data_IF_331492055392
#
_entry.id   IF_331492055392
#
_cell.length_a   1.000
_cell.length_b   1.000
_cell.length_c   1.000
_cell.angle_alpha   90.00
_cell.angle_beta   90.00
_cell.angle_gamma   90.00
#
_symmetry.space_group_name_H-M   'P 1'
#
loop_
_entity.id
_entity.type
_entity.pdbx_description
1 polymer ?
#
# COMPACT_ATOMS: atom_id res chain seq x y z
N UNK A 1 26.99 -55.09 -22.41
CA UNK A 1 25.63 -55.40 -21.46
C UNK A 1 24.06 -55.43 -22.10
N UNK A 2 23.71 -56.92 -21.97
CA UNK A 2 22.19 -56.78 -22.31
C UNK A 2 21.10 -56.14 -21.96
N UNK A 3 20.31 -55.72 -23.03
CA UNK A 3 19.06 -54.50 -22.56
C UNK A 3 18.75 -55.12 -20.74
N UNK A 4 17.81 -56.05 -20.75
CA UNK A 4 17.92 -57.16 -19.76
C UNK A 4 18.75 -56.43 -18.35
N UNK A 5 19.68 -56.49 -18.70
CA UNK A 5 20.88 -56.20 -17.37
C UNK A 5 20.80 -54.57 -17.43
N UNK A 6 20.52 -54.15 -18.45
CA UNK A 6 20.19 -52.66 -18.27
C UNK A 6 19.49 -51.75 -17.37
N UNK A 7 17.96 -52.53 -17.68
CA UNK A 7 16.65 -52.05 -16.83
C UNK A 7 16.91 -52.05 -15.91
N UNK A 8 17.53 -53.43 -15.00
CA UNK A 8 18.02 -53.96 -13.79
C UNK A 8 18.41 -52.87 -12.86
N UNK A 9 19.72 -52.11 -13.30
CA UNK A 9 20.44 -51.17 -12.77
C UNK A 9 19.74 -49.87 -13.26
N UNK A 10 18.36 -49.84 -13.73
CA UNK A 10 17.76 -48.02 -14.04
C UNK A 10 17.47 -47.82 -14.86
N UNK A 11 18.01 -48.71 -16.67
CA UNK A 11 17.32 -48.01 -17.80
C UNK A 11 16.02 -48.26 -18.06
N UNK A 12 15.65 -47.28 -19.08
CA UNK A 12 14.16 -46.92 -19.06
C UNK A 12 14.28 -47.25 -20.71
N UNK A 13 13.63 -48.32 -21.31
CA UNK A 13 13.72 -48.27 -22.60
C UNK A 13 12.27 -47.36 -23.32
N UNK A 14 12.88 -46.60 -24.75
CA UNK A 14 12.23 -45.91 -25.56
C UNK A 14 11.55 -44.43 -24.29
N UNK A 15 12.40 -43.59 -23.35
CA UNK A 15 12.34 -42.54 -22.78
C UNK A 15 11.54 -41.62 -23.24
N UNK A 16 10.59 -41.23 -22.88
CA UNK A 16 9.95 -39.63 -23.13
C UNK A 16 9.89 -39.12 -21.97
N UNK A 17 10.17 -38.73 -21.44
CA UNK A 17 9.85 -37.47 -19.95
C UNK A 17 11.78 -37.40 -19.98
N UNK A 18 12.21 -35.80 -20.04
CA UNK A 18 13.49 -35.23 -19.95
C UNK A 18 14.32 -35.97 -18.95
N UNK A 19 13.49 -36.25 -17.61
CA UNK A 19 14.13 -37.09 -16.87
C UNK A 19 14.90 -38.56 -17.10
N UNK A 20 13.87 -39.19 -17.94
CA UNK A 20 14.47 -40.65 -17.59
C UNK A 20 15.04 -40.79 -18.91
N UNK A 21 15.37 -39.50 -19.95
CA UNK A 21 15.91 -39.22 -20.97
C UNK A 21 17.47 -39.36 -20.74
N UNK A 22 17.43 -38.28 -19.51
CA UNK A 22 19.03 -37.69 -18.99
C UNK A 22 19.68 -39.37 -18.49
N UNK A 23 18.51 -39.97 -17.19
CA UNK A 23 18.86 -40.70 -17.20
C UNK A 23 19.86 -41.91 -17.82
N UNK A 24 19.01 -42.72 -19.23
CA UNK A 24 19.88 -43.10 -20.06
C UNK A 24 20.97 -43.05 -20.56
N UNK A 25 21.29 -41.20 -20.58
CA UNK A 25 22.17 -40.36 -20.74
C UNK A 25 23.33 -41.02 -20.23
N UNK A 26 23.43 -40.79 -18.75
CA UNK A 26 24.61 -40.51 -17.51
C UNK A 26 24.42 -42.38 -17.23
N UNK A 27 23.96 -43.20 -17.43
CA UNK A 27 23.67 -44.31 -16.64
C UNK A 27 24.65 -45.12 -17.34
N UNK A 28 25.79 -45.15 -18.45
CA UNK A 28 26.96 -46.24 -19.13
C UNK A 28 27.68 -45.73 -18.49
N UNK A 29 28.00 -44.14 -17.76
CA UNK A 29 29.23 -43.56 -17.44
C UNK A 29 29.25 -44.08 -16.11
N UNK A 30 28.16 -43.30 -15.39
CA UNK A 30 28.04 -43.80 -14.01
C UNK A 30 28.25 -45.43 -13.68
N UNK A 31 27.81 -46.37 -14.02
CA UNK A 31 28.10 -47.82 -14.36
C UNK A 31 29.40 -47.74 -14.30
N UNK A 32 30.54 -47.50 -15.46
CA UNK A 32 31.85 -47.57 -15.90
C UNK A 32 32.59 -47.54 -14.51
N UNK A 33 31.41 -46.17 -13.38
CA UNK A 33 32.64 -45.71 -12.46
C UNK A 33 32.25 -46.40 -11.88
N UNK A 34 31.00 -46.58 -11.15
CA UNK A 34 30.54 -46.62 -9.79
C UNK A 34 30.23 -48.48 -9.33
N UNK A 35 29.93 -49.11 -10.62
CA UNK A 35 29.48 -50.72 -10.20
C UNK A 35 30.65 -51.31 -9.97
N UNK A 36 32.20 -51.19 -10.30
CA UNK A 36 33.42 -52.04 -9.70
C UNK A 36 33.44 -51.62 -8.62
N UNK A 37 33.02 -50.82 -8.05
CA UNK A 37 33.17 -50.65 -6.44
C UNK A 37 31.95 -51.23 -5.83
N UNK A 38 30.70 -50.87 -5.75
CA UNK A 38 29.41 -51.84 -5.11
C UNK A 38 29.52 -52.97 -5.55
N UNK A 39 29.53 -53.48 -6.75
CA UNK A 39 29.23 -54.94 -7.20
C UNK A 39 27.74 -55.26 -7.25
N UNK A 40 27.18 -54.78 -7.03
CA UNK A 40 25.49 -55.21 -6.33
C UNK A 40 24.56 -54.60 -7.40
N UNK A 41 24.16 -54.75 -8.57
CA UNK A 41 22.82 -54.35 -9.21
C UNK A 41 21.98 -53.27 -8.35
N UNK A 42 21.34 -54.07 -7.08
CA UNK A 42 20.54 -53.11 -6.30
C UNK A 42 20.67 -51.71 -5.53
N UNK A 43 21.69 -51.89 -5.36
CA UNK A 43 22.73 -51.00 -4.33
C UNK A 43 23.08 -50.25 -5.58
N UNK A 44 23.83 -50.11 -6.82
CA UNK A 44 24.18 -49.33 -7.90
C UNK A 44 22.51 -48.61 -8.31
N UNK A 45 21.60 -49.23 -8.48
CA UNK A 45 20.51 -48.44 -8.83
C UNK A 45 20.09 -47.60 -7.47
N UNK A 46 19.99 -48.13 -6.50
CA UNK A 46 19.52 -47.21 -5.57
C UNK A 46 20.23 -45.80 -5.57
N UNK A 47 21.45 -46.08 -5.76
CA UNK A 47 22.72 -44.95 -5.60
C UNK A 47 22.63 -44.07 -6.94
N UNK A 48 22.30 -44.79 -8.15
CA UNK A 48 21.91 -44.52 -9.20
C UNK A 48 20.79 -43.63 -9.84
N UNK A 49 19.62 -43.71 -9.17
CA UNK A 49 18.24 -42.91 -8.91
C UNK A 49 18.79 -41.95 -8.03
N UNK A 50 19.31 -41.79 -6.59
CA UNK A 50 19.62 -40.76 -6.02
C UNK A 50 20.23 -39.41 -6.91
N UNK A 51 21.31 -40.44 -7.26
CA UNK A 51 22.61 -39.04 -8.03
C UNK A 51 21.80 -38.62 -9.37
N UNK A 52 20.98 -39.22 -10.11
CA UNK A 52 20.22 -38.82 -11.63
C UNK A 52 18.90 -37.88 -11.06
N UNK A 53 18.30 -38.27 -9.68
CA UNK A 53 17.68 -36.92 -9.42
C UNK A 53 17.97 -36.20 -9.30
N UNK A 54 19.61 -35.63 -8.42
CA UNK A 54 20.01 -34.52 -7.80
C UNK A 54 20.93 -33.85 -9.04
N UNK A 55 21.60 -34.34 -9.94
CA UNK A 55 22.13 -33.84 -11.26
C UNK A 55 21.15 -33.20 -12.29
N UNK A 56 20.14 -34.05 -12.23
CA UNK A 56 19.12 -33.54 -13.01
C UNK A 56 18.29 -32.70 -12.06
N UNK A 57 17.88 -32.14 -11.28
CA UNK A 57 17.09 -30.85 -10.45
C UNK A 57 18.08 -30.30 -10.10
N UNK A 58 19.64 -30.25 -10.12
CA UNK A 58 20.27 -29.04 -10.15
C UNK A 58 20.07 -28.14 -11.71
N UNK A 59 20.56 -29.35 -12.59
CA UNK A 59 20.85 -28.47 -14.01
C UNK A 59 19.51 -27.92 -14.67
N UNK A 60 18.30 -28.68 -13.99
CA UNK A 60 17.03 -27.58 -14.41
C UNK A 60 16.81 -26.19 -13.64
N UNK A 61 17.18 -26.29 -12.03
CA UNK A 61 17.70 -24.93 -11.63
C UNK A 61 18.63 -23.73 -12.29
N UNK A 62 19.85 -24.28 -13.00
CA UNK A 62 20.60 -23.68 -13.65
C UNK A 62 20.02 -23.08 -14.82
N UNK A 63 19.00 -24.08 -15.58
CA UNK A 63 18.95 -23.72 -16.84
C UNK A 63 17.41 -22.69 -16.67
N UNK A 64 16.80 -22.92 -15.83
CA UNK A 64 15.63 -21.66 -15.44
C UNK A 64 16.47 -20.75 -15.02
N UNK A 65 17.70 -20.70 -14.25
CA UNK A 65 18.29 -19.25 -13.75
C UNK A 65 19.16 -18.59 -15.46
N UNK A 66 19.38 -19.63 -15.54
CA UNK A 66 19.88 -18.78 -17.46
C UNK A 66 19.19 -18.21 -17.46
N UNK A 67 17.41 -19.09 -18.49
CA UNK A 67 16.51 -18.11 -19.09
C UNK A 67 16.19 -17.09 -18.34
N UNK A 68 15.95 -17.16 -17.30
CA UNK A 68 15.56 -15.71 -16.47
C UNK A 68 16.50 -14.82 -16.67
N UNK A 69 17.79 -15.14 -16.40
CA UNK A 69 19.05 -14.30 -16.86
C UNK A 69 18.60 -13.51 -17.98
N UNK A 70 18.48 -14.50 -19.43
CA UNK A 70 18.61 -14.54 -20.95
C UNK A 70 17.31 -13.81 -21.24
N UNK A 71 16.15 -13.66 -20.32
CA UNK A 71 15.06 -12.80 -20.27
C UNK A 71 15.23 -10.97 -19.67
N UNK A 72 15.78 -10.94 -18.76
CA UNK A 72 16.33 -9.88 -18.29
C UNK A 72 17.19 -9.28 -19.65
N UNK A 73 17.92 -9.84 -20.59
CA UNK A 73 19.01 -9.33 -21.44
C UNK A 73 18.13 -9.45 -22.30
N UNK A 74 17.38 -9.81 -23.04
CA UNK A 74 16.19 -9.75 -24.12
C UNK A 74 15.97 -8.08 -24.28
N UNK A 75 15.10 -8.20 -26.01
CA UNK A 75 14.86 -7.33 -25.94
C UNK A 75 13.49 -6.54 -25.90
N UNK A 76 12.90 -7.10 -24.82
CA UNK A 76 11.10 -6.99 -24.26
C UNK A 76 11.31 -5.33 -23.80
N UNK A 77 9.89 -4.81 -23.70
CA UNK A 77 9.72 -3.84 -23.12
C UNK A 77 10.13 -3.55 -21.82
N UNK A 78 9.69 -4.77 -21.10
CA UNK A 78 9.83 -5.30 -19.46
C UNK A 78 11.13 -5.89 -19.03
N UNK A 79 12.15 -6.07 -20.44
CA UNK A 79 13.32 -6.45 -19.75
C UNK A 79 13.84 -5.18 -20.28
N UNK A 80 15.29 -5.78 -19.68
CA UNK A 80 16.89 -4.70 -19.71
C UNK A 80 17.38 -4.57 -20.86
N UNK A 81 16.71 -5.46 -21.88
CA UNK A 81 18.30 -5.53 -22.83
C UNK A 81 18.84 -4.07 -23.50
N UNK A 82 17.70 -3.24 -23.59
CA UNK A 82 17.66 -2.23 -24.39
C UNK A 82 18.66 -0.84 -23.14
N UNK A 83 19.32 -1.30 -22.56
CA UNK A 83 19.76 -0.57 -20.86
C UNK A 83 21.52 -0.86 -21.27
N UNK A 84 21.56 -2.11 -22.14
CA UNK A 84 22.48 -2.94 -22.00
C UNK A 84 23.27 -2.69 -23.30
N UNK A 85 22.98 -2.04 -24.14
CA UNK A 85 23.70 -1.23 -25.15
C UNK A 85 24.56 -0.12 -25.10
N UNK A 86 25.69 -0.08 -25.23
CA UNK A 86 26.68 0.91 -24.64
C UNK A 86 26.27 2.64 -25.32
N UNK A 87 25.89 2.44 -26.52
CA UNK A 87 25.13 3.84 -26.67
C UNK A 87 23.39 3.94 -26.52
N UNK A 88 23.14 3.35 -25.57
CA UNK A 88 21.59 3.36 -25.47
C UNK A 88 20.76 5.32 -24.62
N UNK A 89 20.05 5.22 -25.74
CA UNK A 89 19.32 6.76 -24.81
C UNK A 89 18.20 6.50 -24.26
N UNK A 90 18.17 7.23 -23.64
CA UNK A 90 17.18 7.42 -22.02
C UNK A 90 15.73 7.97 -23.05
N UNK A 91 15.04 8.04 -22.95
CA UNK A 91 13.67 8.25 -23.24
C UNK A 91 12.44 8.94 -22.84
N UNK A 92 12.94 8.70 -21.31
CA UNK A 92 11.94 9.22 -20.11
C UNK A 92 11.78 9.23 -18.38
N UNK A 93 11.33 9.07 -17.87
CA UNK A 93 11.10 9.19 -16.16
C UNK A 93 10.73 7.41 -15.83
N UNK A 94 10.06 7.06 -16.57
CA UNK A 94 9.28 5.42 -16.48
C UNK A 94 11.10 4.54 -16.85
N UNK A 95 12.14 4.97 -17.80
CA UNK A 95 13.11 3.73 -17.63
C UNK A 95 13.74 3.93 -16.50
N UNK A 96 13.60 4.53 -15.57
CA UNK A 96 14.24 4.49 -14.14
C UNK A 96 13.54 3.20 -13.54
N UNK A 97 12.51 3.79 -13.56
CA UNK A 97 11.26 1.74 -12.57
C UNK A 97 11.80 0.63 -13.51
N UNK A 98 11.82 0.66 -14.76
CA UNK A 98 12.01 -0.35 -15.51
C UNK A 98 13.51 -0.76 -15.40
N UNK A 99 14.74 -0.14 -14.73
CA UNK A 99 15.99 -0.43 -14.64
C UNK A 99 15.99 -0.91 -13.26
N UNK A 100 15.32 -0.43 -12.18
CA UNK A 100 15.56 -0.12 -11.13
C UNK A 100 14.78 -1.59 -10.80
N UNK A 101 13.87 -1.77 -11.28
CA UNK A 101 13.07 -3.48 -11.20
C UNK A 101 14.18 -4.64 -11.98
N UNK A 102 14.90 -4.19 -13.30
CA UNK A 102 15.56 -5.00 -13.49
C UNK A 102 16.81 -5.47 -12.86
N UNK A 103 17.67 -4.58 -11.95
CA UNK A 103 18.55 -4.38 -11.20
C UNK A 103 18.66 -5.48 -9.95
N UNK A 104 16.91 -5.01 -9.20
CA UNK A 104 16.72 -5.94 -8.61
C UNK A 104 16.42 -7.32 -8.60
N UNK A 105 15.58 -7.71 -9.76
CA UNK A 105 15.73 -9.16 -9.93
C UNK A 105 17.32 -9.77 -10.51
N UNK A 106 18.16 -9.25 -11.03
CA UNK A 106 19.01 -9.64 -11.40
C UNK A 106 19.93 -9.92 -10.07
N UNK A 107 19.40 -8.89 -8.87
CA UNK A 107 20.28 -9.08 -7.42
C UNK A 107 19.84 -10.40 -7.20
N UNK A 108 18.43 -10.62 -6.97
CA UNK A 108 17.96 -11.32 -6.52
C UNK A 108 18.33 -13.34 -7.31
N UNK A 109 18.47 -13.02 -8.65
CA UNK A 109 19.17 -13.85 -9.75
C UNK A 109 20.62 -14.22 -8.70
N UNK A 110 21.45 -13.44 -8.75
CA UNK A 110 22.86 -13.49 -8.31
C UNK A 110 22.53 -14.14 -6.80
N UNK A 111 21.62 -13.71 -5.77
CA UNK A 111 21.88 -14.85 -4.42
C UNK A 111 21.40 -16.14 -5.11
N UNK A 112 20.40 -16.20 -6.12
CA UNK A 112 19.93 -17.90 -6.45
C UNK A 112 21.12 -18.48 -6.96
N UNK A 113 21.90 -18.16 -7.73
CA UNK A 113 23.50 -18.32 -8.65
C UNK A 113 24.38 -18.96 -7.19
N UNK A 114 24.63 -17.85 -6.54
CA UNK A 114 25.22 -18.12 -4.72
C UNK A 114 24.60 -19.08 -3.89
N UNK A 115 23.78 -19.59 -3.72
CA UNK A 115 23.47 -21.35 -3.46
C UNK A 115 23.37 -22.36 -3.78
N UNK A 116 23.14 -22.31 -4.98
CA UNK A 116 23.47 -23.24 -5.88
C UNK A 116 24.91 -23.63 -6.14
N UNK A 117 25.95 -22.71 -6.19
CA UNK A 117 27.38 -22.56 -6.40
C UNK A 117 27.58 -23.14 -4.84
N UNK A 118 27.02 -23.26 -3.60
CA UNK A 118 26.90 -23.43 -2.28
C UNK A 118 26.68 -24.71 -1.98
N UNK A 119 25.63 -25.11 -2.65
CA UNK A 119 25.11 -26.34 -2.81
C UNK A 119 26.29 -27.44 -3.63
N UNK A 120 26.72 -27.39 -4.68
CA UNK A 120 27.49 -27.69 -5.46
C UNK A 120 28.82 -28.00 -4.92
N UNK A 121 29.62 -26.84 -4.11
CA UNK A 121 31.01 -26.96 -3.84
C UNK A 121 30.32 -27.99 -2.55
N UNK A 122 29.49 -27.69 -1.58
CA UNK A 122 29.05 -28.58 -0.68
C UNK A 122 29.06 -29.88 -1.07
N UNK A 123 28.57 -30.40 -1.62
CA UNK A 123 28.89 -31.58 -2.58
C UNK A 123 29.76 -32.29 -2.94
N UNK A 124 30.68 -31.52 -3.76
CA UNK A 124 31.67 -31.66 -4.41
C UNK A 124 32.46 -31.92 -3.68
N UNK A 125 32.98 -31.30 -2.77
CA UNK A 125 33.73 -31.31 -1.21
C UNK A 125 33.11 -32.84 -0.70
N UNK A 126 32.12 -33.12 -0.41
CA UNK A 126 31.61 -34.98 0.02
C UNK A 126 32.49 -35.78 -0.10
N UNK A 127 32.80 -35.74 -2.07
CA UNK A 127 33.11 -37.09 -2.81
C UNK A 127 34.65 -36.92 -2.50
N UNK A 128 34.86 -36.26 -1.97
CA UNK A 128 36.35 -36.79 -1.39
C UNK A 128 36.53 -37.08 -0.17
N UNK A 129 38.20 -37.77 -0.15
CA UNK A 129 38.40 -38.81 1.49
C UNK A 129 38.36 -37.12 2.65
N UNK A 130 38.52 -37.10 3.61
CA UNK A 130 39.05 -36.66 4.50
C UNK A 130 40.31 -35.98 4.43
N UNK A 131 40.94 -34.27 4.27
CA UNK A 131 41.93 -34.21 3.90
C UNK A 131 42.32 -33.95 2.47
N UNK A 132 40.96 -33.82 1.49
CA UNK A 132 40.60 -33.07 0.35
C UNK A 132 41.79 -33.90 -0.87
N UNK A 133 42.57 -34.34 -0.25
CA UNK A 133 43.49 -35.05 -1.31
C UNK A 133 43.08 -36.09 -2.55
N UNK A 134 42.07 -36.80 -2.20
CA UNK A 134 41.61 -37.76 -3.55
C UNK A 134 40.50 -38.33 -2.86
N UNK A 135 39.65 -38.35 -4.67
CA UNK A 135 38.52 -38.93 -4.43
C UNK A 135 37.91 -40.26 -4.09
N UNK A 136 36.96 -40.27 -3.61
CA UNK A 136 36.42 -41.45 -2.89
C UNK A 136 36.24 -42.42 -4.69
N UNK A 137 36.33 -43.49 -3.95
CA UNK A 137 36.39 -44.43 -5.49
C UNK A 137 35.05 -44.70 -6.47
N UNK A 138 35.14 -44.64 -7.60
CA UNK A 138 33.69 -44.61 -8.14
C UNK A 138 32.80 -43.20 -7.83
N UNK A 139 33.80 -42.42 -7.52
CA UNK A 139 32.56 -40.68 -7.47
C UNK A 139 33.41 -39.87 -8.78
N UNK A 140 33.92 -40.44 -9.60
CA UNK A 140 34.83 -39.70 -10.63
C UNK A 140 33.37 -38.70 -11.38
N UNK A 141 32.07 -39.60 -12.04
CA UNK A 141 31.77 -38.77 -13.09
C UNK A 141 30.22 -38.21 -12.12
N UNK A 142 30.39 -38.25 -11.20
CA UNK A 142 29.57 -37.33 -9.62
C UNK A 142 30.63 -35.67 -9.62
N UNK A 143 31.78 -36.11 -9.71
CA UNK A 143 33.14 -34.96 -9.55
C UNK A 143 33.01 -34.32 -10.86
N UNK A 144 33.35 -34.96 -12.40
CA UNK A 144 33.23 -34.39 -13.19
C UNK A 144 32.02 -33.62 -13.60
N UNK A 145 30.67 -34.46 -13.51
CA UNK A 145 29.10 -33.53 -13.36
C UNK A 145 29.25 -32.28 -12.90
N UNK A 146 29.78 -32.10 -11.68
CA UNK A 146 29.67 -30.92 -10.31
C UNK A 146 30.66 -30.18 -11.06
N UNK A 147 31.88 -30.48 -11.36
CA UNK A 147 32.81 -29.62 -12.39
C UNK A 147 32.33 -28.59 -13.52
N UNK A 148 31.41 -29.24 -14.17
CA UNK A 148 30.68 -28.99 -15.09
C UNK A 148 29.26 -27.97 -15.02
N UNK A 149 29.00 -28.38 -14.10
CA UNK A 149 27.60 -27.39 -13.61
C UNK A 149 28.45 -25.93 -12.82
N UNK A 150 29.39 -26.28 -12.21
CA UNK A 150 30.03 -25.51 -11.43
C UNK A 150 30.67 -24.03 -12.54
N UNK A 151 30.92 -24.78 -13.64
CA UNK A 151 31.43 -23.74 -14.43
C UNK A 151 30.51 -23.05 -15.22
N UNK A 152 29.42 -23.28 -15.78
CA UNK A 152 28.20 -22.94 -15.98
C UNK A 152 27.45 -21.70 -15.37
N UNK A 153 27.47 -21.83 -13.91
CA UNK A 153 27.41 -21.28 -12.78
C UNK A 153 28.31 -20.18 -12.49
N UNK A 154 29.33 -20.17 -12.96
CA UNK A 154 30.43 -19.24 -12.53
C UNK A 154 30.25 -18.50 -13.72
N UNK A 155 30.09 -18.68 -15.29
CA UNK A 155 30.19 -18.00 -16.22
C UNK A 155 28.65 -17.22 -16.13
N UNK A 156 27.26 -18.12 -15.77
CA UNK A 156 26.28 -16.89 -15.14
C UNK A 156 25.93 -16.02 -14.37
N UNK A 157 26.68 -16.30 -13.22
CA UNK A 157 27.25 -15.52 -12.27
C UNK A 157 28.20 -14.15 -13.04
N UNK A 158 28.95 -14.32 -13.74
CA UNK A 158 30.20 -13.31 -14.33
C UNK A 158 29.05 -12.26 -15.69
N UNK A 159 28.00 -13.13 -16.21
CA UNK A 159 27.15 -12.35 -16.89
C UNK A 159 25.90 -11.62 -15.86
N UNK A 160 25.29 -11.85 -14.75
CA UNK A 160 24.73 -11.06 -14.20
C UNK A 160 25.38 -9.80 -13.81
N UNK A 161 26.81 -10.23 -12.94
CA UNK A 161 27.47 -9.05 -12.63
C UNK A 161 28.20 -8.06 -13.59
N UNK A 162 28.06 -8.46 -15.38
CA UNK A 162 28.24 -7.83 -16.39
C UNK A 162 27.15 -6.88 -16.41
N UNK A 163 25.83 -7.45 -16.51
CA UNK A 163 24.28 -7.17 -16.76
C UNK A 163 24.36 -6.04 -15.72
N UNK A 164 24.20 -6.13 -14.50
CA UNK A 164 24.58 -5.25 -12.90
C UNK A 164 25.31 -3.78 -13.25
N UNK A 165 26.26 -4.09 -14.17
CA UNK A 165 27.14 -2.93 -13.80
C UNK A 165 26.96 -2.01 -14.95
N UNK A 166 26.63 -2.97 -16.46
CA UNK A 166 26.04 -1.95 -17.01
C UNK A 166 24.44 -0.92 -16.97
N UNK A 167 23.03 -1.70 -16.04
CA UNK A 167 22.36 -1.58 -15.52
C UNK A 167 22.35 -0.32 -14.70
N UNK A 168 23.63 -0.52 -13.31
CA UNK A 168 23.81 0.74 -12.57
C UNK A 168 24.16 1.96 -13.28
N UNK A 169 24.82 1.57 -14.58
CA UNK A 169 25.97 3.00 -15.52
C UNK A 169 24.06 3.31 -15.91
N UNK A 170 23.64 2.66 -16.80
CA UNK A 170 22.47 3.53 -17.09
C UNK A 170 21.48 3.93 -16.30
N UNK A 171 21.29 3.70 -15.25
CA UNK A 171 20.24 4.10 -14.05
C UNK A 171 21.19 5.82 -13.59
N UNK A 172 22.07 5.61 -13.83
CA UNK A 172 22.77 7.12 -13.62
C UNK A 172 22.74 7.89 -14.04
N UNK A 173 22.61 7.48 -15.70
CA UNK A 173 22.69 8.18 -17.13
C UNK A 173 20.67 8.73 -17.21
N UNK A 174 20.00 7.73 -16.45
CA UNK A 174 18.95 8.14 -16.48
C UNK A 174 18.49 9.37 -15.28
N UNK A 175 18.93 9.16 -14.00
CA UNK A 175 18.60 9.51 -12.88
C UNK A 175 19.63 11.37 -13.34
N UNK A 176 20.69 11.72 -14.20
CA UNK A 176 21.25 12.67 -14.43
C UNK A 176 20.34 13.73 -15.60
N UNK A 177 20.26 12.97 -16.73
CA UNK A 177 19.21 13.68 -17.89
C UNK A 177 17.17 14.00 -16.87
N UNK A 178 16.90 13.11 -16.09
CA UNK A 178 15.54 13.05 -14.96
C UNK A 178 15.69 13.50 -13.87
N UNK A 179 16.28 14.25 -13.27
CA UNK A 179 16.38 14.05 -11.65
C UNK A 179 15.08 14.09 -11.18
N UNK A 180 15.35 13.62 -9.82
CA UNK A 180 13.68 12.75 -9.34
C UNK A 180 12.96 14.20 -8.94
N UNK A 181 11.74 14.01 -9.63
CA UNK A 181 11.05 15.20 -8.65
C UNK A 181 10.13 14.36 -8.01
N UNK A 182 10.00 14.22 -6.74
CA UNK A 182 9.55 13.42 -5.68
C UNK A 182 8.06 13.97 -5.74
N UNK A 183 7.17 13.79 -6.71
CA UNK A 183 5.82 14.28 -6.53
C UNK A 183 4.76 13.13 -5.52
N UNK A 184 4.58 13.27 -4.97
CA UNK A 184 4.45 12.61 -3.15
C UNK A 184 2.96 11.46 -4.07
N UNK A 185 3.81 10.05 -4.28
CA UNK A 185 3.05 9.04 -4.43
C UNK A 185 1.54 8.87 -4.13
N UNK A 186 0.37 9.42 -3.45
CA UNK A 186 -0.63 9.28 -2.82
C UNK A 186 -0.48 7.57 -3.18
N UNK A 187 -0.81 6.55 -2.07
CA UNK A 187 -0.99 5.29 -2.47
C UNK A 187 -1.91 4.86 -2.91
N UNK A 188 -2.28 3.72 -3.26
CA UNK A 188 -3.52 2.80 -4.05
C UNK A 188 -4.33 2.99 -2.85
N UNK A 189 -3.80 2.44 -2.08
CA UNK A 189 -4.74 2.64 -0.39
C UNK A 189 -5.21 3.81 -0.42
N UNK A 190 -4.60 5.39 -0.35
CA UNK A 190 -4.72 6.52 0.07
C UNK A 190 -6.46 6.88 -0.53
N UNK A 191 -6.22 6.80 -2.17
CA UNK A 191 -7.00 6.84 -3.03
C UNK A 191 -8.40 6.18 -3.46
N UNK A 192 -8.25 5.08 -2.59
CA UNK A 192 -9.30 4.38 -2.52
C UNK A 192 -10.02 4.28 -0.81
N UNK A 193 -9.02 4.65 -0.16
CA UNK A 193 -9.75 5.83 1.20
C UNK A 193 -10.20 7.21 0.75
N UNK A 194 -10.06 7.59 0.73
CA UNK A 194 -10.74 9.12 -0.04
C UNK A 194 -11.77 8.99 -0.87
N UNK A 195 -12.00 7.80 -1.51
CA UNK A 195 -12.93 7.90 -2.45
C UNK A 195 -14.23 7.20 -1.11
N UNK A 196 -13.65 6.39 -0.52
CA UNK A 196 -14.96 5.98 0.58
C UNK A 196 -15.37 6.95 1.78
N UNK A 197 -14.34 8.02 2.07
CA UNK A 197 -14.67 9.04 3.02
C UNK A 197 -15.42 10.29 1.94
N UNK A 198 -14.98 10.68 0.48
CA UNK A 198 -16.70 11.65 -0.32
C UNK A 198 -17.69 10.50 0.07
N UNK A 199 -17.91 9.40 -0.39
CA UNK A 199 -18.55 8.59 -0.41
C UNK A 199 -19.51 8.27 0.63
N UNK A 200 -19.01 8.70 2.03
CA UNK A 200 -19.63 8.50 2.90
C UNK A 200 -20.34 9.60 3.65
N UNK A 201 -19.36 10.76 3.21
CA UNK A 201 -19.93 12.05 3.38
C UNK A 201 -21.01 12.42 2.90
N UNK A 202 -21.54 12.16 1.62
CA UNK A 202 -22.27 12.27 0.23
C UNK A 202 -23.69 11.34 1.19
N UNK A 203 -23.45 10.10 1.64
CA UNK A 203 -24.15 9.36 2.35
C UNK A 203 -24.91 10.27 3.50
N UNK A 204 -23.85 10.84 4.12
CA UNK A 204 -24.39 11.58 5.74
C UNK A 204 -25.30 12.81 5.22
N UNK A 205 -24.79 13.53 4.42
CA UNK A 205 -25.63 14.78 3.57
C UNK A 205 -26.46 14.49 3.23
N UNK A 206 -27.07 13.30 2.64
CA UNK A 206 -28.15 13.11 2.08
C UNK A 206 -29.59 12.45 3.62
N UNK A 207 -28.69 11.52 4.31
CA UNK A 207 -29.48 10.68 5.17
C UNK A 207 -29.60 11.81 6.14
N UNK A 208 -29.23 13.20 6.61
CA UNK A 208 -29.44 14.29 7.30
C UNK A 208 -30.44 15.57 6.66
N UNK A 209 -30.70 15.52 5.64
CA UNK A 209 -31.61 16.09 4.94
C UNK A 209 -32.69 15.06 4.63
N UNK A 210 -33.05 14.11 4.23
CA UNK A 210 -34.01 13.82 4.34
C UNK A 210 -34.51 13.46 5.82
N UNK A 211 -33.67 13.38 6.69
CA UNK A 211 -34.16 13.09 8.40
C UNK A 211 -35.02 14.73 8.75
N UNK A 212 -34.02 15.91 8.20
CA UNK A 212 -35.05 17.32 8.59
C UNK A 212 -36.11 17.24 7.48
N UNK A 213 -36.37 16.52 6.30
CA UNK A 213 -37.67 16.49 5.96
C UNK A 213 -38.58 16.03 6.17
N UNK A 214 -38.35 14.70 6.47
CA UNK A 214 -39.28 13.85 7.32
C UNK A 214 -39.63 14.54 8.66
N UNK A 215 -38.80 15.37 9.65
CA UNK A 215 -39.13 15.81 10.69
C UNK A 215 -40.03 16.97 10.58
N UNK A 216 -39.90 17.92 9.23
CA UNK A 216 -40.70 19.12 8.87
C UNK A 216 -42.26 18.46 8.19
N UNK A 217 -42.05 17.47 7.45
CA UNK A 217 -43.17 16.78 7.06
C UNK A 217 -43.53 15.73 6.65
N UNK A 218 -44.11 15.56 7.82
CA UNK A 218 -44.42 13.55 8.22
C UNK A 218 -45.42 12.86 7.60
N UNK A 219 -45.94 13.94 6.92
CA UNK A 219 -47.07 13.10 6.04
C UNK A 219 -46.61 13.22 4.23
N UNK A 220 -45.09 13.17 4.04
CA UNK A 220 -45.35 13.69 2.64
C UNK A 220 -44.76 12.49 1.89
N UNK A 221 -44.72 10.74 2.60
CA UNK A 221 -44.86 9.71 1.73
C UNK A 221 -43.62 9.41 0.75
N UNK A 222 -42.72 10.09 0.56
CA UNK A 222 -41.84 10.03 -0.10
C UNK A 222 -41.40 11.42 -1.41
N UNK A 223 -42.96 12.20 -1.47
CA UNK A 223 -43.13 12.70 -2.49
C UNK A 223 -42.51 14.13 -2.03
N UNK A 224 -42.80 14.94 -2.91
CA UNK A 224 -42.14 16.96 -2.83
C UNK A 224 -42.72 17.15 -1.65
N UNK A 225 -41.48 18.00 -0.86
CA UNK A 225 -42.68 18.98 -0.21
C UNK A 225 -42.89 20.18 -0.49
N UNK A 226 -44.47 20.56 -0.22
CA UNK A 226 -44.94 21.29 -0.76
C UNK A 226 -45.41 22.38 0.19
N UNK A 227 -45.67 23.63 0.36
CA UNK A 227 -46.54 24.50 1.61
C UNK A 227 -47.86 24.05 1.95
N UNK A 228 -48.08 22.90 1.40
CA UNK A 228 -49.50 21.74 2.30
C UNK A 228 -48.78 21.05 2.96
N UNK A 229 -48.06 20.35 2.90
CA UNK A 229 -47.83 19.16 3.57
C UNK A 229 -46.20 18.97 4.72
N UNK A 230 -46.12 21.02 4.78
CA UNK A 230 -45.29 21.14 6.09
C UNK A 230 -45.94 21.64 7.37
N UNK A 231 -45.80 21.09 8.09
CA UNK A 231 -45.73 21.59 10.15
C UNK A 231 -44.30 22.49 10.19
N UNK A 232 -45.77 23.77 10.25
CA UNK A 232 -44.88 24.77 10.46
C UNK A 232 -44.21 24.91 11.94
N UNK A 233 -44.64 24.15 13.08
CA UNK A 233 -44.39 23.97 14.60
C UNK A 233 -43.22 23.38 14.69
N UNK A 234 -43.31 22.40 13.59
CA UNK A 234 -42.11 21.56 13.86
C UNK A 234 -40.71 22.13 12.60
N UNK A 235 -40.89 23.07 12.10
CA UNK A 235 -39.97 24.02 11.44
C UNK A 235 -39.51 24.75 12.50
N UNK A 236 -40.51 25.23 13.40
CA UNK A 236 -40.16 26.41 14.33
C UNK A 236 -39.10 25.98 15.41
N UNK A 237 -39.78 24.69 15.79
CA UNK A 237 -38.46 23.68 16.49
C UNK A 237 -37.71 23.15 16.24
N UNK A 238 -37.52 23.39 15.15
CA UNK A 238 -35.82 23.35 14.38
C UNK A 238 -34.87 23.66 15.31
N UNK A 239 -33.62 23.41 15.45
CA UNK A 239 -32.36 23.89 16.17
C UNK A 239 -31.22 24.67 15.18
N UNK A 240 -30.85 25.66 15.32
CA UNK A 240 -29.80 26.22 15.01
C UNK A 240 -28.60 25.50 15.12
N UNK A 241 -28.46 24.89 15.90
CA UNK A 241 -27.58 23.38 15.56
C UNK A 241 -27.32 22.43 13.99
N UNK A 242 -28.39 22.69 13.49
CA UNK A 242 -28.66 21.89 12.75
C UNK A 242 -28.69 22.32 11.37
N UNK A 243 -28.33 24.24 11.17
CA UNK A 243 -28.52 24.56 10.29
C UNK A 243 -27.49 24.43 8.80
N UNK A 244 -26.87 23.37 8.56
CA UNK A 244 -26.35 22.60 8.06
C UNK A 244 -26.75 21.34 7.44
N UNK A 245 -27.38 20.69 8.18
CA UNK A 245 -28.46 19.73 7.51
C UNK A 245 -29.83 20.85 6.84
N UNK A 246 -30.26 21.76 7.81
CA UNK A 246 -31.35 22.23 7.49
C UNK A 246 -31.16 22.81 5.61
N UNK A 247 -29.70 23.38 5.79
CA UNK A 247 -29.52 23.90 4.56
C UNK A 247 -29.32 22.77 3.42
N UNK A 248 -28.89 22.01 3.36
CA UNK A 248 -28.65 20.43 2.63
C UNK A 248 -30.18 19.85 2.69
N UNK A 249 -31.21 19.93 3.09
CA UNK A 249 -32.45 19.64 3.04
C UNK A 249 -33.31 20.80 1.97
N UNK A 250 -33.02 21.83 2.06
CA UNK A 250 -33.57 23.06 0.73
C UNK A 250 -32.84 22.83 -0.14
N UNK A 251 -32.01 22.45 -0.22
CA UNK A 251 -31.49 21.72 -1.56
C UNK A 251 -31.37 20.98 -2.26
N UNK A 252 -32.31 19.84 -1.13
CA UNK A 252 -32.42 18.90 -1.91
C UNK A 252 -33.63 18.79 -2.81
N UNK A 253 -33.53 17.79 -3.90
CA UNK A 253 -33.99 17.81 -5.57
C UNK A 253 -35.74 17.50 -5.30
N UNK A 254 -36.05 17.15 -3.77
CA UNK A 254 -37.42 16.99 -3.10
C UNK A 254 -38.19 17.98 -3.12
N UNK A 255 -37.98 19.52 -2.25
CA UNK A 255 -37.58 20.85 -1.97
C UNK A 255 -38.97 21.57 -3.19
N UNK A 256 -39.51 21.66 -3.28
CA UNK A 256 -39.96 23.03 -4.04
C UNK A 256 -39.77 24.42 -3.64
N UNK A 257 -39.65 25.16 -4.51
CA UNK A 257 -39.53 26.74 -4.18
C UNK A 257 -40.16 27.19 -3.22
N UNK A 258 -41.56 27.02 -3.68
CA UNK A 258 -42.54 27.99 -2.58
C UNK A 258 -42.67 27.18 -0.91
N UNK A 259 -42.19 25.87 -1.17
CA UNK A 259 -42.04 24.87 0.28
C UNK A 259 -40.37 25.57 0.83
N UNK A 260 -39.28 25.85 0.48
CA UNK A 260 -38.32 26.58 0.63
C UNK A 260 -38.72 27.72 1.57
N UNK A 261 -39.28 28.72 0.98
CA UNK A 261 -39.99 29.47 1.21
C UNK A 261 -40.70 29.76 2.50
N UNK A 262 -42.02 28.89 2.66
CA UNK A 262 -42.70 28.58 3.81
C UNK A 262 -41.34 28.09 5.19
N UNK A 263 -40.49 27.19 4.87
CA UNK A 263 -39.76 26.70 6.02
C UNK A 263 -38.54 28.07 5.99
N UNK A 264 -38.20 28.96 5.36
CA UNK A 264 -37.06 29.58 5.47
C UNK A 264 -38.44 30.91 6.79
N UNK A 265 -39.45 31.30 5.85
CA UNK A 265 -40.34 32.33 6.88
C UNK A 265 -40.54 32.08 7.84
N UNK A 266 -40.53 30.45 8.32
CA UNK A 266 -40.98 30.06 9.88
C UNK A 266 -39.42 29.28 10.57
N UNK A 267 -38.56 29.36 9.96
CA UNK A 267 -37.56 29.45 10.69
C UNK A 267 -37.09 30.59 12.18
N UNK A 268 -36.61 30.06 13.05
CA UNK A 268 -36.10 31.27 14.23
C UNK A 268 -34.89 32.28 13.57
N UNK A 269 -35.05 33.28 13.92
CA UNK A 269 -34.14 34.40 13.06
C UNK A 269 -32.98 33.94 13.24
N UNK A 270 -31.92 33.09 14.43
CA UNK A 270 -30.93 33.21 14.00
C UNK A 270 -30.64 31.92 13.08
N UNK A 271 -31.47 30.70 13.21
CA UNK A 271 -31.30 29.75 11.97
C UNK A 271 -31.89 30.19 10.86
N UNK A 272 -32.67 31.27 10.70
CA UNK A 272 -32.44 31.53 8.97
C UNK A 272 -30.77 32.35 8.81
N UNK A 273 -30.69 33.40 9.67
CA UNK A 273 -29.38 34.09 9.62
C UNK A 273 -28.28 33.17 8.83
N UNK A 274 -28.24 32.00 9.71
CA UNK A 274 -27.02 30.94 9.42
C UNK A 274 -27.23 30.24 7.97
N UNK A 275 -28.26 29.74 7.65
CA UNK A 275 -28.92 29.04 6.52
C UNK A 275 -28.82 29.92 5.43
N UNK A 276 -29.03 31.64 5.62
CA UNK A 276 -28.62 32.34 4.31
C UNK A 276 -27.40 33.08 4.36
N UNK A 277 -26.63 32.76 5.32
CA UNK A 277 -25.25 33.30 5.45
C UNK A 277 -24.62 31.82 4.51
N UNK A 278 -24.85 30.76 4.51
CA UNK A 278 -24.29 29.75 3.80
C UNK A 278 -25.00 29.83 2.07
N UNK A 279 -25.85 29.94 2.13
CA UNK A 279 -26.55 30.46 0.60
C UNK A 279 -25.80 31.24 -0.03
N UNK A 280 -25.46 32.74 0.92
CA UNK A 280 -24.72 33.64 0.06
C UNK A 280 -22.98 33.59 -0.68
N UNK A 281 -22.65 32.68 0.42
CA UNK A 281 -20.91 32.03 0.18
C UNK A 281 -20.78 31.25 -1.14
N UNK A 282 -21.74 30.62 -1.65
CA UNK A 282 -21.80 29.65 -2.47
C UNK A 282 -21.30 28.01 -2.61
N UNK A 283 -21.11 27.10 -3.34
CA UNK A 283 -21.40 25.94 -3.14
C UNK A 283 -19.61 25.69 -2.79
N UNK A 284 -18.75 26.67 -3.18
CA UNK A 284 -17.38 26.47 -3.05
C UNK A 284 -16.82 26.73 -1.33
N UNK A 285 -17.94 27.16 -0.38
CA UNK A 285 -17.76 26.93 1.19
C UNK A 285 -18.54 26.07 1.85
N UNK A 286 -19.00 25.47 1.22
CA UNK A 286 -19.97 24.15 1.79
C UNK A 286 -18.87 22.76 1.84
N UNK A 287 -18.31 23.02 0.97
CA UNK A 287 -17.04 21.76 0.57
C UNK A 287 -15.68 22.05 1.72
N UNK A 288 -15.92 23.63 2.19
CA UNK A 288 -14.51 24.13 3.13
C UNK A 288 -15.09 23.99 4.60
N UNK A 289 -16.05 23.09 5.26
CA UNK A 289 -16.31 22.86 6.77
C UNK A 289 -15.01 21.36 6.72
N UNK A 290 -13.47 21.83 7.25
CA UNK A 290 -12.98 21.53 7.50
C UNK A 290 -11.18 21.43 6.67
N UNK A 291 -11.26 22.99 6.02
CA UNK A 291 -10.00 22.98 5.19
C UNK A 291 -10.40 24.67 4.77
N UNK A 292 -9.77 25.69 5.69
CA UNK A 292 -10.05 26.86 5.38
C UNK A 292 -8.27 27.19 4.89
N UNK A 293 -7.53 28.02 3.66
CA UNK A 293 -6.15 27.89 4.09
C UNK A 293 -6.38 29.73 4.58
N UNK A 294 -5.34 29.64 5.63
CA UNK A 294 -5.16 30.38 6.65
C UNK A 294 -5.81 32.07 6.31
N UNK A 295 -5.66 32.58 4.55
CA UNK A 295 -5.62 33.79 4.38
C UNK A 295 -7.61 34.19 4.29
N UNK A 296 -8.15 33.34 4.12
CA UNK A 296 -9.63 33.66 3.71
C UNK A 296 -10.34 33.38 4.76
N UNK A 297 -11.24 34.65 5.45
CA UNK A 297 -12.25 34.46 6.76
C UNK A 297 -13.02 33.46 6.59
N UNK A 298 -12.98 31.87 7.07
CA UNK A 298 -13.74 31.26 7.17
C UNK A 298 -15.29 31.36 8.36
N UNK A 299 -16.49 31.45 7.48
CA UNK A 299 -17.73 31.62 8.92
C UNK A 299 -17.31 30.64 10.30
N UNK A 300 -17.02 29.62 9.43
CA UNK A 300 -17.57 28.43 10.42
C UNK A 300 -16.20 28.42 11.37
N UNK A 301 -14.79 29.04 10.97
CA UNK A 301 -14.30 29.20 12.22
C UNK A 301 -15.09 30.61 13.23
N UNK A 302 -15.32 31.57 12.55
CA UNK A 302 -15.46 32.38 13.13
C UNK A 302 -16.37 32.48 13.99
N UNK A 303 -17.75 31.44 13.22
CA UNK A 303 -18.68 31.27 14.51
C UNK A 303 -18.92 30.17 15.27
N UNK A 304 -17.74 29.20 14.81
CA UNK A 304 -17.18 28.19 16.48
C UNK A 304 -16.23 28.85 17.35
N UNK A 305 -15.78 30.09 16.74
CA UNK A 305 -14.92 31.16 17.60
C UNK A 305 -15.74 32.04 18.41
N UNK A 306 -16.83 32.52 17.68
CA UNK A 306 -17.99 33.02 18.31
C UNK A 306 -18.82 32.04 19.26
N UNK A 307 -19.06 30.59 19.33
CA UNK A 307 -19.63 30.28 20.23
C UNK A 307 -18.37 29.76 21.87
N UNK A 308 -17.13 29.87 21.10
CA UNK A 308 -16.31 29.43 22.22
C UNK A 308 -16.15 31.06 22.67
N UNK A 309 -16.13 32.05 22.55
CA UNK A 309 -16.31 33.51 22.72
C UNK A 309 -17.81 34.00 23.55
N UNK A 310 -18.51 33.18 23.07
CA UNK A 310 -20.00 33.10 24.03
C UNK A 310 -19.68 32.28 25.33
N UNK A 311 -18.77 31.50 25.23
CA UNK A 311 -18.72 30.89 26.48
C UNK A 311 -17.13 31.22 27.34
N UNK A 312 -17.39 32.47 27.49
CA UNK A 312 -16.82 33.13 28.77
C UNK A 312 -15.54 33.32 28.41
N UNK A 313 -14.92 33.50 27.46
CA UNK A 313 -13.71 34.67 27.62
C UNK A 313 -14.07 36.05 26.88
N UNK A 314 -13.13 36.81 27.49
CA UNK A 314 -13.62 38.30 27.33
C UNK A 314 -12.52 38.98 26.01
N UNK A 315 -12.49 39.73 25.45
CA UNK A 315 -12.00 40.60 24.18
C UNK A 315 -10.59 40.15 23.97
N UNK A 316 -9.79 39.54 24.28
CA UNK A 316 -8.15 39.36 23.68
C UNK A 316 -8.40 37.53 23.29
N UNK A 317 -9.78 37.08 23.28
CA UNK A 317 -9.44 35.39 22.98
C UNK A 317 -9.44 35.05 20.93
N UNK A 318 -9.94 36.74 20.91
CA UNK A 318 -9.70 35.79 19.25
C UNK A 318 -8.17 36.28 18.61
N UNK A 319 -7.12 36.85 19.48
CA UNK A 319 -6.15 37.24 18.66
C UNK A 319 -5.35 35.60 18.87
N UNK A 320 -5.87 34.48 19.33
CA UNK A 320 -5.26 33.02 19.13
C UNK A 320 -5.78 32.28 18.22
N UNK A 321 -6.63 32.95 17.12
CA UNK A 321 -7.52 31.98 16.48
C UNK A 321 -6.73 31.22 14.92
N UNK A 322 -5.54 31.65 14.20
CA UNK A 322 -4.51 31.66 13.41
C UNK A 322 -4.20 30.01 13.61
N UNK A 323 -4.20 29.33 15.06
CA UNK A 323 -3.51 28.51 15.29
C UNK A 323 -3.71 26.98 14.80
N UNK A 324 -5.26 26.52 14.11
CA UNK A 324 -5.93 25.88 13.73
C UNK A 324 -5.33 25.16 12.28
N UNK A 325 -4.53 25.01 11.42
CA UNK A 325 -4.02 24.89 10.68
C UNK A 325 -4.13 23.21 10.26
N UNK A 326 -4.44 23.03 9.04
CA UNK A 326 -4.15 21.19 8.79
C UNK A 326 -3.03 21.20 7.95
N UNK A 327 -2.18 20.01 8.56
CA UNK A 327 -0.97 19.37 8.49
C UNK A 327 -0.17 19.27 6.95
N UNK A 328 -1.35 19.92 5.84
CA UNK A 328 -1.02 20.04 4.74
C UNK A 328 0.20 21.51 4.02
N UNK A 329 -0.40 22.61 4.86
CA UNK A 329 0.23 23.59 4.08
C UNK A 329 1.91 23.89 4.70
N UNK A 330 2.40 23.41 4.91
CA UNK A 330 4.14 23.34 4.92
C UNK A 330 4.31 24.20 6.10
N UNK A 331 3.99 24.80 6.70
CA UNK A 331 4.15 25.64 8.15
C UNK A 331 4.40 25.04 9.63
N UNK A 332 5.25 25.81 9.84
CA UNK A 332 6.26 24.84 11.61
C UNK A 332 5.24 24.51 11.83
N UNK A 333 5.76 23.03 12.59
CA UNK A 333 5.40 22.21 13.75
C UNK A 333 4.93 23.44 15.12
N UNK A 334 3.52 23.48 15.42
CA UNK A 334 3.22 23.69 16.75
C UNK A 334 3.03 22.20 17.29
N UNK A 335 3.93 22.51 18.27
CA UNK A 335 4.61 21.45 19.17
C UNK A 335 2.97 21.01 20.27
N UNK A 336 2.79 19.96 20.72
CA UNK A 336 1.89 19.89 21.33
C UNK A 336 1.84 20.33 22.92
N UNK A 337 2.51 21.28 22.80
CA UNK A 337 2.96 22.31 24.29
C UNK A 337 2.62 23.51 24.31
N UNK A 338 2.02 23.96 23.08
CA UNK A 338 1.55 25.21 22.37
C UNK A 338 -0.44 25.21 22.72
N UNK A 339 -0.72 24.11 22.79
CA UNK A 339 -1.87 23.90 23.20
C UNK A 339 -2.31 24.70 24.47
N UNK A 340 -3.56 25.69 24.34
CA UNK A 340 -3.93 26.06 25.72
C UNK A 340 -4.80 25.18 26.29
N UNK A 341 -4.40 24.35 27.44
CA UNK A 341 -5.13 23.47 28.09
C UNK A 341 -6.30 23.77 28.96
N UNK A 342 -6.02 24.81 29.20
CA UNK A 342 -7.56 25.39 30.41
C UNK A 342 -8.69 25.96 28.88
N UNK A 343 -8.27 25.79 27.56
CA UNK A 343 -9.37 26.01 26.56
C UNK A 343 -9.76 24.63 26.52
N UNK A 344 -9.30 23.57 26.42
CA UNK A 344 -9.58 22.25 26.05
C UNK A 344 -9.95 21.95 27.13
N UNK A 345 -9.93 22.09 28.77
CA UNK A 345 -10.40 21.44 29.56
C UNK A 345 -11.56 22.26 30.11
N UNK A 346 -12.29 23.56 29.31
CA UNK A 346 -13.35 23.58 29.31
C UNK A 346 -14.64 23.70 28.13
N UNK A 347 -13.76 22.96 27.03
CA UNK A 347 -14.79 22.17 26.35
C UNK A 347 -15.38 21.04 26.77
N UNK A 348 -15.29 20.43 27.98
CA UNK A 348 -15.22 19.09 28.07
C UNK A 348 -16.84 19.17 28.82
N UNK A 349 -18.03 18.90 27.73
CA UNK A 349 -19.06 18.15 27.81
C UNK A 349 -18.97 17.24 26.74
N UNK A 350 -19.73 15.82 27.23
CA UNK A 350 -19.65 14.84 26.25
C UNK A 350 -20.87 15.97 25.08
N UNK A 351 -21.48 16.25 25.32
CA UNK A 351 -22.38 17.41 24.24
C UNK A 351 -22.11 18.00 23.48
N UNK A 352 -21.00 18.80 24.08
CA UNK A 352 -20.59 19.81 23.15
C UNK A 352 -19.36 19.11 22.07
N UNK A 353 -18.37 18.10 22.38
CA UNK A 353 -18.15 16.83 21.46
C UNK A 353 -18.76 16.38 20.54
N UNK A 354 -20.38 16.17 20.83
CA UNK A 354 -20.93 15.11 20.21
C UNK A 354 -21.99 16.03 18.92
N UNK A 355 -22.35 17.66 19.33
CA UNK A 355 -22.54 18.68 18.53
C UNK A 355 -21.77 19.30 17.74
N UNK A 356 -20.54 19.18 17.66
CA UNK A 356 -18.96 19.56 16.61
C UNK A 356 -18.69 18.20 15.97
N UNK A 357 -19.06 16.71 16.15
CA UNK A 357 -18.88 15.64 15.73
C UNK A 357 -20.40 15.48 14.82
N UNK A 358 -21.52 15.89 15.41
CA UNK A 358 -23.08 16.15 14.52
C UNK A 358 -22.94 16.73 13.47
N UNK A 359 -22.10 17.86 13.43
CA UNK A 359 -21.75 18.96 12.46
C UNK A 359 -20.20 19.10 11.02
N UNK A 360 -19.55 17.44 11.91
CA UNK A 360 -18.22 17.45 11.00
C UNK A 360 -17.34 18.52 11.01
N UNK A 361 -17.25 19.12 12.16
CA UNK A 361 -16.14 19.68 12.39
C UNK A 361 -14.91 19.20 12.98
N UNK A 362 -14.98 17.61 13.34
CA UNK A 362 -13.89 16.88 13.29
C UNK A 362 -13.60 16.00 12.41
N UNK A 363 -12.35 15.40 12.26
CA UNK A 363 -11.98 14.15 11.54
C UNK A 363 -12.06 13.19 12.74
N UNK A 364 -11.85 11.79 12.04
CA UNK A 364 -12.09 10.29 13.44
C UNK A 364 -10.70 10.33 14.62
N UNK A 365 -9.75 10.95 13.56
CA UNK A 365 -8.20 11.05 13.83
C UNK A 365 -8.18 12.32 14.99
N UNK A 366 -8.76 13.40 15.21
CA UNK A 366 -8.64 14.79 15.93
C UNK A 366 -9.78 14.11 16.52
N UNK A 367 -11.07 13.65 16.88
CA UNK A 367 -12.04 12.96 17.96
C UNK A 367 -11.45 12.16 18.65
N UNK A 368 -10.70 11.18 18.20
CA UNK A 368 -10.31 9.90 18.92
C UNK A 368 -9.09 10.45 19.97
N UNK A 369 -8.62 11.00 18.87
CA UNK A 369 -7.18 11.54 19.93
C UNK A 369 -7.52 12.81 21.19
N UNK A 370 -8.25 13.53 20.76
CA UNK A 370 -9.11 14.27 21.99
C UNK A 370 -9.64 13.04 23.02
N UNK A 371 -10.57 12.31 22.60
CA UNK A 371 -11.57 11.29 23.55
C UNK A 371 -9.79 10.55 24.10
N UNK A 372 -8.79 10.11 23.49
CA UNK A 372 -7.99 9.11 24.60
C UNK A 372 -7.43 10.17 25.52
N UNK A 373 -6.88 11.51 25.01
CA UNK A 373 -6.43 12.61 26.18
C UNK A 373 -7.41 12.79 27.09
N UNK A 374 -8.47 13.25 26.97
CA UNK A 374 -9.44 13.28 28.07
C UNK A 374 -10.26 11.91 28.89
N UNK A 375 -10.42 10.82 28.39
CA UNK A 375 -9.90 9.97 29.12
C UNK A 375 -8.72 9.75 30.20
N UNK A 376 -7.30 10.02 29.95
CA UNK A 376 -6.27 9.96 30.49
C UNK A 376 -6.74 11.38 31.82
N UNK A 377 -6.75 12.29 31.46
CA UNK A 377 -7.61 13.41 32.45
C UNK A 377 -8.44 12.61 33.57
N UNK A 378 -9.09 12.22 32.49
CA UNK A 378 -10.55 11.52 34.02
C UNK A 378 -10.26 10.20 34.43
N UNK A 379 -8.96 9.92 34.29
CA UNK A 379 -8.45 9.17 35.01
C UNK A 379 -6.87 9.67 36.66
N UNK A 380 -6.93 10.62 36.51
CA UNK A 380 -5.76 11.62 37.29
C UNK A 380 -6.52 12.26 38.64
N UNK A 381 -7.69 11.81 38.69
CA UNK A 381 -8.44 12.50 40.24
C UNK A 381 -8.55 11.17 40.49
N UNK A 382 -7.89 10.21 41.35
CA UNK A 382 -8.00 9.92 42.77
C UNK A 382 -6.64 9.66 43.38
N UNK A 383 -6.82 10.62 44.56
CA UNK A 383 -5.80 10.38 45.94
C UNK A 383 -5.02 11.89 46.27
N UNK A 384 -6.19 12.20 47.11
CA UNK A 384 -6.25 13.05 48.05
C UNK A 384 -7.70 13.02 48.96
N UNK A 385 -7.62 12.00 50.03
CA UNK A 385 -8.19 11.66 50.84
C UNK A 385 -7.59 12.23 52.12
N UNK A 386 -7.96 13.28 53.13
CA UNK A 386 -7.99 13.93 54.39
C UNK A 386 -6.92 13.00 54.92
#
# INVERSE_FOLDING_TARGET
>A
MSEKYKVKLGWTPRPVHPKTKYANSILPTVHKEYFPVCQRPDKFKEFFLQERNRQFDLKTKAEKLSSQVEFVRGNNPAAAGRFLAENFVAKGKQDRSTIERNIKKLKDKQEEAAKLQDELEKHDNSLFKPGGRFLLRGRGQSHASNALQLENIRTLQRSISSALEKLEGALQKVLRLYPYQETAKQSRKDKVQRRKKVKRRENRKEQGAKEILDAIAPNRKGGPVTPANIDTAAVKGLSHRLFVRIFNALEHEQMTTEGKDKILKNLSSTCRRLVNQLASKGPLHADCIGYCEADEECPVNWECAHLLAELELGPGALAQTHRFAPWETGQAQVGLQDLNMDVLKKCTDAKTLQILDDNGCFDMEASEVVCAKLAQLEGECDCESD
#
